data_IF_876353653688
#
_entry.id   IF_876353653688
#
_cell.length_a   1.000
_cell.length_b   1.000
_cell.length_c   1.000
_cell.angle_alpha   90.00
_cell.angle_beta   90.00
_cell.angle_gamma   90.00
#
_symmetry.space_group_name_H-M   'P 1'
#
loop_
_entity.id
_entity.type
_entity.pdbx_description
1 polymer ?
#
# COMPACT_ATOMS: atom_id res chain seq x y z
N UNK A 1 20.85 5.26 6.31
CA UNK A 1 19.65 4.36 6.23
C UNK A 1 18.08 5.03 6.19
N UNK A 2 17.53 4.56 5.42
CA UNK A 2 16.11 5.58 4.84
C UNK A 2 15.26 5.00 6.28
N UNK A 3 14.68 6.00 6.98
CA UNK A 3 13.79 4.96 8.42
C UNK A 3 12.08 6.13 7.14
N UNK A 4 11.36 5.15 8.21
CA UNK A 4 9.78 5.38 7.41
C UNK A 4 8.97 5.67 8.23
N UNK A 5 8.64 6.91 7.90
CA UNK A 5 7.86 7.54 9.05
C UNK A 5 5.95 7.45 8.88
N UNK A 6 5.56 7.53 10.18
CA UNK A 6 4.61 7.15 10.54
C UNK A 6 3.43 7.69 9.19
N UNK A 7 3.65 8.72 9.14
CA UNK A 7 3.03 9.84 7.66
C UNK A 7 3.22 9.14 6.58
N UNK A 8 4.40 8.51 5.97
CA UNK A 8 4.98 8.08 4.82
C UNK A 8 3.95 6.59 5.00
N UNK A 9 3.98 5.97 5.85
CA UNK A 9 3.23 4.68 6.31
C UNK A 9 1.87 4.99 5.90
N UNK A 10 1.11 6.04 6.24
CA UNK A 10 -0.36 6.60 5.92
C UNK A 10 0.19 6.77 4.58
N UNK A 11 0.23 7.58 3.72
CA UNK A 11 0.28 7.91 2.51
C UNK A 11 0.26 6.38 1.52
N UNK A 12 0.86 5.50 1.83
CA UNK A 12 0.82 3.89 1.42
C UNK A 12 -0.29 3.22 1.79
N UNK A 13 -0.98 3.32 3.33
CA UNK A 13 -2.35 2.70 3.20
C UNK A 13 -3.68 3.53 2.47
N UNK A 14 -3.73 4.96 2.25
CA UNK A 14 -3.98 4.78 1.58
C UNK A 14 -4.00 4.59 0.11
N UNK A 15 -3.32 4.38 -0.65
CA UNK A 15 -3.19 4.32 -2.13
C UNK A 15 -3.68 2.67 -1.87
N UNK A 16 -3.61 2.16 -1.34
CA UNK A 16 -4.14 1.07 -0.86
C UNK A 16 -5.32 0.68 -1.01
N UNK A 17 -6.05 1.38 0.02
CA UNK A 17 -7.20 1.47 0.32
C UNK A 17 -8.25 2.07 -1.26
N UNK A 18 -7.83 3.16 -1.96
CA UNK A 18 -8.16 3.76 -2.79
C UNK A 18 -8.04 2.68 -4.22
N UNK A 19 -6.96 2.27 -4.18
CA UNK A 19 -7.26 0.84 -5.55
C UNK A 19 -7.89 0.08 -5.25
N UNK A 20 -8.19 -0.90 -3.98
CA UNK A 20 -9.27 -1.75 -3.26
C UNK A 20 -10.66 -1.21 -3.44
N UNK A 21 -10.93 0.27 -3.11
CA UNK A 21 -12.32 0.55 -3.61
C UNK A 21 -12.23 0.94 -4.99
N UNK A 22 -11.24 1.35 -6.11
CA UNK A 22 -11.56 1.27 -7.46
C UNK A 22 -11.90 -0.28 -7.70
N UNK A 23 -11.43 -1.16 -7.26
CA UNK A 23 -11.57 -2.81 -7.96
C UNK A 23 -12.91 -3.00 -7.59
N UNK A 24 -13.18 -2.60 -6.30
CA UNK A 24 -14.26 -3.17 -5.82
C UNK A 24 -16.01 -2.66 -6.82
N UNK A 25 -15.68 -1.45 -6.63
CA UNK A 25 -16.57 -0.25 -7.58
C UNK A 25 -16.57 -1.10 -9.38
N UNK A 26 -15.97 -1.35 -9.89
CA UNK A 26 -14.94 -1.70 -11.49
C UNK A 26 -13.96 -2.88 -11.44
N UNK A 27 -14.43 -4.23 -11.05
CA UNK A 27 -13.56 -5.39 -10.91
C UNK A 27 -13.65 -5.46 -12.71
N UNK A 28 -12.19 -5.15 -13.19
CA UNK A 28 -11.66 -5.21 -14.08
C UNK A 28 -10.12 -5.72 -13.64
N UNK A 29 -9.68 -6.08 -15.02
CA UNK A 29 -7.75 -6.63 -14.63
C UNK A 29 -6.96 -5.65 -14.25
N UNK A 30 -7.20 -4.62 -15.45
CA UNK A 30 -6.54 -2.84 -14.81
C UNK A 30 -6.73 -3.06 -13.33
N UNK A 31 -7.76 -2.49 -12.83
CA UNK A 31 -8.11 -2.33 -11.48
C UNK A 31 -7.61 -3.35 -10.55
N UNK A 32 -7.63 -4.67 -10.54
CA UNK A 32 -7.31 -5.83 -10.22
C UNK A 32 -5.82 -5.62 -10.05
N UNK A 33 -4.45 -5.22 -11.05
CA UNK A 33 -3.46 -5.64 -11.06
C UNK A 33 -3.01 -4.27 -10.60
N UNK A 34 -3.95 -3.22 -9.91
CA UNK A 34 -3.69 -2.16 -9.45
C UNK A 34 -3.71 -2.45 -8.14
N UNK A 35 -4.46 -2.99 -7.17
CA UNK A 35 -4.90 -3.22 -6.50
C UNK A 35 -3.98 -4.05 -6.02
N UNK A 36 -3.36 -5.26 -6.33
CA UNK A 36 -2.28 -6.10 -5.96
C UNK A 36 -1.13 -5.88 -6.20
N UNK A 37 -0.26 -4.48 -7.12
CA UNK A 37 0.49 -3.79 -6.93
C UNK A 37 0.91 -2.94 -5.58
N UNK A 38 -0.69 -2.38 -5.32
CA UNK A 38 -0.45 -1.38 -4.36
C UNK A 38 -0.18 -2.24 -2.83
N UNK A 39 -0.91 -3.51 -2.69
CA UNK A 39 -0.88 -4.79 -1.80
C UNK A 39 0.74 -5.16 -1.19
N UNK A 40 1.39 -5.32 -2.63
CA UNK A 40 2.77 -5.67 -2.50
C UNK A 40 3.39 -4.27 -2.13
N UNK A 41 3.17 -3.11 -2.72
CA UNK A 41 3.92 -1.76 -1.71
C UNK A 41 3.27 -1.50 -0.36
N UNK A 42 2.42 -2.15 -0.19
CA UNK A 42 1.76 -2.08 1.28
C UNK A 42 2.59 -3.13 2.43
N UNK A 43 2.88 -4.14 1.70
CA UNK A 43 4.10 -5.21 2.67
C UNK A 43 4.80 -4.67 2.55
N UNK A 44 5.49 -4.12 1.82
CA UNK A 44 6.73 -4.03 1.84
C UNK A 44 7.34 -2.86 2.49
N UNK A 45 6.46 -1.81 2.73
CA UNK A 45 6.19 -0.81 3.58
C UNK A 45 5.85 -1.22 4.92
N UNK A 46 5.10 -1.72 5.08
CA UNK A 46 4.58 -2.11 6.51
C UNK A 46 6.30 -2.64 7.02
N UNK A 47 6.80 -4.01 6.65
CA UNK A 47 8.28 -4.49 6.79
C UNK A 47 9.25 -3.53 6.95
N UNK A 48 9.28 -2.38 6.38
CA UNK A 48 9.90 -1.09 6.57
C UNK A 48 9.59 -0.39 8.05
N UNK A 49 8.68 0.05 7.77
CA UNK A 49 8.04 0.59 9.14
C UNK A 49 8.10 -0.19 10.65
N UNK A 50 7.93 -1.67 10.45
CA UNK A 50 8.65 -2.22 11.61
C UNK A 50 9.75 -2.95 11.89
N UNK A 51 10.77 -2.57 10.89
CA UNK A 51 12.27 -2.45 11.42
C UNK A 51 12.48 -1.04 11.89
N UNK A 52 11.53 -0.08 11.45
CA UNK A 52 12.12 1.17 12.34
C UNK A 52 12.12 1.38 13.00
N UNK A 53 10.98 1.02 14.01
CA UNK A 53 10.52 0.70 15.24
C UNK A 53 11.28 -0.30 15.86
N UNK A 54 12.05 -0.91 15.64
CA UNK A 54 12.81 -1.71 16.60
C UNK A 54 14.02 -0.88 17.67
#
# INVERSE_FOLDING_TARGET
METMTLTQFKVVLEKFMLARGRYVNSPTSATAKKWKDADLELALAYNKYMETRK
#
